data_IF_595347487439
#
_entry.id   IF_595347487439
#
_cell.length_a   1.000
_cell.length_b   1.000
_cell.length_c   1.000
_cell.angle_alpha   90.00
_cell.angle_beta   90.00
_cell.angle_gamma   90.00
#
_symmetry.space_group_name_H-M   'P 1'
#
loop_
_entity.id
_entity.type
_entity.pdbx_description
1 polymer ?
#
# COMPACT_ATOMS: atom_id res chain seq x y z
N UNK A 1 1.54 9.27 -4.05
CA UNK A 1 0.28 8.35 -3.49
C UNK A 1 -0.05 7.36 -3.12
N UNK A 2 -0.83 7.09 -1.94
CA UNK A 2 -1.07 5.80 -1.32
C UNK A 2 -2.25 5.62 -2.25
N UNK A 3 -2.27 4.30 -2.70
CA UNK A 3 -3.54 3.65 -2.87
C UNK A 3 -4.10 2.44 -2.22
N UNK A 4 -5.16 2.37 -1.62
CA UNK A 4 -6.11 1.51 -0.60
C UNK A 4 -6.77 0.45 -1.48
N UNK A 5 -6.67 -1.03 -1.70
CA UNK A 5 -7.54 -1.65 -1.79
C UNK A 5 -8.74 -2.16 -1.23
N UNK A 6 -9.75 -1.15 -1.87
CA UNK A 6 -10.74 -0.90 -1.46
C UNK A 6 -11.93 -1.78 -2.11
N UNK A 7 -11.64 -2.63 -1.78
CA UNK A 7 -12.23 -4.37 -2.75
C UNK A 7 -12.01 -5.63 -1.92
N UNK A 8 -12.79 -6.73 -2.19
CA UNK A 8 -12.66 -7.85 -1.38
C UNK A 8 -11.63 -8.77 -2.64
N UNK A 9 -10.25 -9.10 -2.56
CA UNK A 9 -10.08 -9.62 -3.58
C UNK A 9 -9.70 -11.24 -3.91
N UNK A 10 -10.50 -11.93 -3.00
CA UNK A 10 -10.04 -13.59 -2.41
C UNK A 10 -11.73 -13.64 -1.87
N UNK A 11 -12.60 -12.86 -1.85
CA UNK A 11 -13.44 -12.97 -1.55
C UNK A 11 -13.92 -13.82 -0.01
N UNK A 12 -12.88 -14.01 0.63
CA UNK A 12 -13.03 -14.39 1.93
C UNK A 12 -14.07 -14.06 3.09
N UNK A 13 -14.21 -12.64 3.33
CA UNK A 13 -14.49 -11.74 3.69
C UNK A 13 -14.34 -11.74 5.36
N UNK A 14 -12.85 -11.19 5.44
CA UNK A 14 -12.08 -11.34 6.50
C UNK A 14 -11.48 -10.07 6.82
N UNK A 15 -11.78 -10.01 8.09
CA UNK A 15 -10.90 -8.57 8.54
C UNK A 15 -10.26 -8.72 9.97
N UNK A 16 -8.99 -8.03 10.13
CA UNK A 16 -8.58 -7.48 11.35
C UNK A 16 -9.47 -7.36 12.23
N UNK A 17 -9.17 -7.31 13.97
CA UNK A 17 -10.03 -6.94 14.89
C UNK A 17 -11.24 -7.53 15.31
N UNK A 18 -11.94 -8.38 14.39
CA UNK A 18 -13.14 -8.13 14.28
C UNK A 18 -14.03 -7.33 13.46
N UNK A 19 -12.94 -6.46 12.34
CA UNK A 19 -14.04 -5.40 12.03
C UNK A 19 -14.84 -5.63 10.95
N UNK A 20 -14.95 -6.90 10.73
CA UNK A 20 -15.80 -7.72 9.14
C UNK A 20 -16.90 -7.54 9.23
N UNK A 21 -18.28 -7.96 10.21
CA UNK A 21 -19.54 -7.09 10.37
C UNK A 21 -19.40 -5.82 10.43
N UNK A 22 -18.70 -4.99 10.85
CA UNK A 22 -19.44 -3.57 10.91
C UNK A 22 -18.80 -3.11 9.50
N UNK A 23 -17.91 -3.59 8.58
CA UNK A 23 -16.85 -3.40 7.15
C UNK A 23 -18.00 -3.85 6.22
N UNK A 24 -19.23 -5.04 6.63
CA UNK A 24 -20.08 -5.27 5.45
C UNK A 24 -21.05 -4.89 5.77
N UNK A 25 -21.28 -4.04 6.97
CA UNK A 25 -22.64 -3.51 7.32
C UNK A 25 -22.78 -1.73 6.82
N UNK A 26 -21.49 -1.32 6.54
CA UNK A 26 -21.41 0.04 6.23
C UNK A 26 -21.01 0.13 4.53
N UNK A 27 -20.53 -0.77 4.14
CA UNK A 27 -19.92 -0.66 2.59
C UNK A 27 -20.37 -2.46 1.90
N UNK A 28 -21.36 -3.27 2.50
CA UNK A 28 -21.89 -4.75 2.05
C UNK A 28 -20.97 -5.35 1.26
N UNK A 29 -19.19 -5.29 1.77
CA UNK A 29 -17.91 -5.66 1.53
C UNK A 29 -16.93 -5.86 2.99
N UNK A 30 -15.92 -6.27 2.64
CA UNK A 30 -14.67 -6.73 4.03
C UNK A 30 -13.87 -6.25 2.67
N UNK A 31 -12.89 -5.32 2.77
CA UNK A 31 -12.73 -4.65 1.69
C UNK A 31 -11.22 -4.89 2.25
N UNK A 32 -9.88 -5.55 0.77
CA UNK A 32 -8.81 -6.22 1.59
C UNK A 32 -7.66 -4.82 2.09
N UNK A 33 -8.08 -3.85 2.28
CA UNK A 33 -7.48 -2.92 2.84
C UNK A 33 -7.30 -3.26 4.57
N UNK A 34 -8.02 -3.69 5.10
CA UNK A 34 -8.51 -4.38 6.70
C UNK A 34 -8.29 -5.93 6.58
N UNK A 35 -8.19 -6.43 5.91
CA UNK A 35 -7.82 -8.19 5.66
C UNK A 35 -6.28 -8.49 6.17
N UNK A 36 -6.28 -9.05 7.24
CA UNK A 36 -5.03 -9.49 7.45
C UNK A 36 -3.85 -10.51 6.24
N UNK A 37 -4.67 -11.45 5.66
CA UNK A 37 -4.42 -11.74 4.62
C UNK A 37 -4.64 -11.77 3.15
N UNK A 38 -4.33 -10.54 2.98
CA UNK A 38 -5.15 -9.74 1.67
C UNK A 38 -4.86 -10.55 0.15
N UNK A 39 -5.88 -10.69 -0.35
CA UNK A 39 -6.05 -11.37 -1.61
C UNK A 39 -5.33 -10.57 -3.07
N UNK A 40 -5.05 -9.64 -2.63
CA UNK A 40 -3.91 -9.10 -3.38
C UNK A 40 -2.48 -8.10 -3.02
N UNK A 41 -1.24 -8.31 -3.62
CA UNK A 41 0.19 -7.88 -3.48
C UNK A 41 -0.31 -6.64 -3.26
N UNK A 42 0.17 -6.32 -1.67
CA UNK A 42 0.37 -4.80 -1.03
C UNK A 42 1.96 -4.45 -1.01
N UNK A 43 2.07 -2.99 -1.68
CA UNK A 43 3.70 -3.03 -2.36
C UNK A 43 3.96 -2.28 -0.40
N UNK A 44 4.51 -2.23 0.09
CA UNK A 44 5.45 -1.32 0.86
C UNK A 44 6.31 -0.93 0.11
N UNK A 45 7.02 0.31 0.54
CA UNK A 45 8.14 1.13 0.08
C UNK A 45 9.30 1.03 0.60
N UNK A 46 9.84 -0.78 -0.66
CA UNK A 46 10.34 -1.35 -0.32
C UNK A 46 11.01 -1.83 -2.09
N UNK A 47 12.35 -1.77 -2.44
CA UNK A 47 13.17 -2.10 -3.19
C UNK A 47 12.29 -3.23 -4.25
N UNK A 48 11.26 -4.09 -3.68
CA UNK A 48 10.49 -4.97 -4.45
C UNK A 48 11.62 -6.29 -4.75
N UNK A 49 11.14 -7.45 -5.71
CA UNK A 49 12.51 -8.26 -5.94
C UNK A 49 13.07 -7.65 -6.84
N UNK A 50 14.62 -8.23 -6.99
CA UNK A 50 14.91 -8.96 -6.55
C UNK A 50 15.58 -8.78 -4.95
N UNK A 51 15.53 -7.41 -4.69
CA UNK A 51 16.29 -6.70 -3.31
C UNK A 51 15.21 -6.82 -2.22
N UNK A 52 13.94 -7.29 -1.92
CA UNK A 52 12.92 -7.34 -1.10
C UNK A 52 11.98 -7.62 -1.62
N UNK A 53 11.54 -9.58 -0.80
CA UNK A 53 10.01 -9.71 -0.57
C UNK A 53 9.00 -9.69 0.62
N UNK A 54 8.46 -8.49 0.77
CA UNK A 54 8.24 -8.56 1.67
C UNK A 54 7.07 -9.25 2.41
N UNK A 55 6.89 -10.45 3.18
CA UNK A 55 6.04 -10.73 3.67
C UNK A 55 5.64 -10.64 5.22
N UNK A 56 6.11 -9.68 5.35
CA UNK A 56 5.09 -9.40 6.39
C UNK A 56 4.53 -9.17 7.41
N UNK A 57 3.72 -9.51 8.68
CA UNK A 57 2.69 -9.22 8.75
C UNK A 57 1.66 -7.94 8.35
N UNK A 58 0.56 -8.02 9.06
CA UNK A 58 -0.45 -7.11 8.42
C UNK A 58 -0.05 -5.49 9.44
N UNK A 59 0.04 -4.12 8.51
CA UNK A 59 0.64 -3.29 9.26
C UNK A 59 1.65 -3.27 9.19
N UNK A 60 3.01 -3.97 9.18
CA UNK A 60 4.17 -4.41 9.28
C UNK A 60 5.59 -3.37 7.95
N UNK A 61 5.02 -3.12 7.44
CA UNK A 61 5.74 -2.41 6.27
C UNK A 61 6.65 -1.25 7.47
N UNK A 62 7.94 -1.42 6.67
CA UNK A 62 9.09 -0.23 7.56
C UNK A 62 9.14 0.99 7.56
N UNK A 63 8.68 1.62 8.35
CA UNK A 63 8.76 3.42 9.06
C UNK A 63 7.11 3.91 8.66
N UNK A 64 6.44 2.65 9.34
CA UNK A 64 5.22 2.81 9.38
C UNK A 64 3.84 2.88 10.65
N UNK A 65 2.99 3.72 11.18
CA UNK A 65 2.18 3.42 12.31
C UNK A 65 1.66 1.79 12.23
N UNK A 66 1.90 1.24 12.95
CA UNK A 66 0.84 0.12 13.29
C UNK A 66 -1.16 0.56 13.28
N UNK A 67 -1.37 1.73 13.78
CA UNK A 67 -2.67 2.02 13.69
C UNK A 67 -2.83 3.57 13.39
N UNK A 68 -4.10 3.52 12.86
CA UNK A 68 -4.85 4.98 12.83
C UNK A 68 -5.97 5.64 13.30
N UNK A 69 -5.77 6.73 13.62
CA UNK A 69 -7.53 7.04 13.88
C UNK A 69 -8.43 7.50 12.89
N UNK A 70 -9.49 6.11 12.20
CA UNK A 70 -10.34 6.91 11.38
C UNK A 70 -11.62 7.67 12.13
N UNK A 71 -11.36 8.14 13.33
CA UNK A 71 -12.50 8.47 14.38
C UNK A 71 -12.72 10.27 13.11
N UNK A 72 -11.86 10.92 12.81
CA UNK A 72 -12.02 12.14 11.95
C UNK A 72 -12.65 11.73 10.89
N UNK A 73 -12.78 10.84 9.61
CA UNK A 73 -12.90 10.44 8.64
C UNK A 73 -14.42 9.76 8.94
N UNK A 74 -14.72 8.67 10.15
CA UNK A 74 -15.86 8.31 9.93
C UNK A 74 -16.78 9.44 10.69
N UNK A 75 -16.77 10.44 11.62
CA UNK A 75 -17.20 11.57 11.80
C UNK A 75 -17.73 12.35 10.69
N UNK A 76 -16.87 12.26 9.88
CA UNK A 76 -17.13 13.32 8.48
C UNK A 76 -17.76 12.54 7.61
N UNK A 77 -18.35 11.33 7.66
CA UNK A 77 -19.50 10.35 7.21
C UNK A 77 -20.05 10.36 7.38
N UNK A 78 -20.47 10.57 8.44
CA UNK A 78 -22.22 11.11 9.79
C UNK A 78 -22.65 9.55 10.48
N UNK A 79 -21.14 8.43 10.08
CA UNK A 79 -21.29 7.24 10.79
C UNK A 79 -20.86 7.42 12.11
N UNK A 80 -20.08 8.07 12.53
CA UNK A 80 -20.23 8.08 14.34
C UNK A 80 -19.94 10.03 14.88
N UNK A 81 -20.07 9.99 16.04
CA UNK A 81 -20.06 11.46 16.77
C UNK A 81 -19.15 12.10 16.33
N UNK A 82 -19.08 13.37 16.41
CA UNK A 82 -17.30 14.44 16.27
C UNK A 82 -16.50 13.99 17.39
N UNK A 83 -14.83 14.05 16.99
CA UNK A 83 -14.32 13.82 18.09
C UNK A 83 -13.84 12.62 18.41
N UNK A 84 -14.65 11.02 18.41
CA UNK A 84 -14.63 10.10 18.63
C UNK A 84 -13.26 9.30 18.22
N UNK A 85 -12.66 8.69 18.44
CA UNK A 85 -10.92 7.88 18.25
C UNK A 85 -11.44 6.79 18.30
N UNK A 86 -11.32 6.17 17.20
CA UNK A 86 -11.56 4.90 16.25
C UNK A 86 -10.29 4.48 16.05
N UNK A 87 -9.19 3.79 16.65
CA UNK A 87 -8.01 2.81 16.36
C UNK A 87 -8.20 2.13 15.60
N UNK A 88 -7.51 1.88 14.39
CA UNK A 88 -8.22 0.86 13.28
C UNK A 88 -6.53 0.30 13.11
N UNK A 89 -6.02 -0.90 13.00
CA UNK A 89 -4.88 -1.09 11.96
C UNK A 89 -4.53 -0.39 10.89
N UNK A 90 -3.49 -0.55 10.98
CA UNK A 90 -3.20 0.59 9.34
C UNK A 90 -3.95 -0.19 8.03
N UNK A 91 -4.75 0.65 7.73
CA UNK A 91 -4.82 -0.37 6.06
C UNK A 91 -3.82 -0.66 5.86
N UNK A 92 -4.29 -1.72 4.62
CA UNK A 92 -3.46 -2.12 3.26
C UNK A 92 -3.38 -1.38 2.50
N UNK A 93 -2.07 -1.14 1.79
CA UNK A 93 -1.58 -0.36 1.21
C UNK A 93 -0.35 -0.40 0.00
N UNK A 94 -0.21 0.40 -1.17
CA UNK A 94 0.65 0.27 -2.12
C UNK A 94 1.03 1.91 -2.45
N UNK A 95 2.32 2.31 -3.04
CA UNK A 95 2.73 3.53 -3.12
C UNK A 95 2.97 3.50 -4.48
N UNK A 96 2.28 5.13 -4.62
CA UNK A 96 3.12 4.98 -6.14
C UNK A 96 3.84 6.30 -6.18
N UNK A 97 4.72 6.31 -6.69
CA UNK A 97 5.99 7.48 -6.68
C UNK A 97 6.15 7.72 -7.88
N UNK A 98 6.13 9.59 -8.19
CA UNK A 98 5.58 9.99 -9.33
C UNK A 98 7.42 10.61 -9.56
N UNK A 99 7.83 9.62 -10.60
CA UNK A 99 9.55 10.41 -10.82
C UNK A 99 10.34 8.58 -10.22
N UNK A 100 11.54 8.69 -10.89
CA UNK A 100 12.32 7.54 -11.06
C UNK A 100 13.54 7.42 -9.86
N UNK A 101 13.96 8.85 -9.56
CA UNK A 101 15.37 8.58 -7.93
C UNK A 101 15.23 10.03 -7.99
N UNK A 102 14.74 9.73 -6.46
CA UNK A 102 14.98 11.14 -5.50
C UNK A 102 15.87 11.39 -4.15
N UNK A 103 16.37 12.62 -3.99
CA UNK A 103 17.38 12.49 -2.72
C UNK A 103 15.92 12.39 -1.72
N UNK A 104 16.62 12.42 -0.46
CA UNK A 104 15.58 12.09 0.72
C UNK A 104 14.92 13.40 0.80
N UNK A 105 13.77 13.41 0.70
CA UNK A 105 12.79 15.16 1.09
C UNK A 105 12.02 14.20 1.85
N UNK A 106 10.68 15.19 1.97
CA UNK A 106 9.79 15.21 2.84
C UNK A 106 8.34 14.86 1.61
N UNK A 107 7.84 13.68 1.46
CA UNK A 107 6.51 13.70 1.21
C UNK A 107 5.36 13.62 1.39
N UNK A 108 4.42 14.23 0.32
CA UNK A 108 2.84 14.75 1.17
C UNK A 108 2.27 13.65 0.84
N UNK A 109 1.54 12.22 1.84
CA UNK A 109 0.84 11.76 1.22
C UNK A 109 -0.44 11.84 0.92
N UNK A 110 -1.09 11.39 0.01
CA UNK A 110 -1.94 11.56 -0.72
C UNK A 110 -2.86 9.91 -0.45
N UNK A 111 -3.82 9.77 -0.35
CA UNK A 111 -4.39 8.68 -0.40
C UNK A 111 -5.44 8.33 -1.07
N UNK A 112 -5.80 7.47 -2.00
CA UNK A 112 -6.84 6.76 -3.20
C UNK A 112 -7.20 5.84 -2.93
N UNK A 113 -8.27 5.60 -2.89
CA UNK A 113 -9.25 4.17 -2.94
C UNK A 113 -9.43 3.06 -4.29
N UNK A 114 -9.02 2.57 -4.26
CA UNK A 114 -9.16 1.88 -5.35
C UNK A 114 -9.67 0.78 -5.37
N UNK A 115 -11.34 1.07 -6.01
CA UNK A 115 -12.59 0.03 -5.92
C UNK A 115 -12.61 -1.40 -6.95
N UNK A 116 -11.99 -1.09 -7.60
CA UNK A 116 -12.17 -2.28 -8.65
C UNK A 116 -10.14 -3.21 -8.94
N UNK A 117 -10.30 -4.26 -8.79
CA UNK A 117 -9.31 -5.60 -8.92
C UNK A 117 -8.57 -5.19 -9.98
N UNK A 118 -9.25 -4.94 -10.99
CA UNK A 118 -8.54 -5.13 -12.20
C UNK A 118 -7.62 -3.90 -12.82
N UNK A 119 -7.43 -2.74 -11.57
CA UNK A 119 -6.44 -2.18 -12.11
C UNK A 119 -5.99 -2.09 -11.05
N UNK A 120 -5.45 -2.49 -10.14
CA UNK A 120 -4.76 -3.20 -8.75
C UNK A 120 -3.39 -3.36 -9.71
N UNK A 121 -2.28 -3.27 -9.25
CA UNK A 121 -0.95 -3.23 -9.56
C UNK A 121 -0.76 -4.91 -8.69
N UNK A 122 -0.03 -5.56 -9.46
CA UNK A 122 0.48 -7.04 -9.30
C UNK A 122 1.55 -6.90 -8.48
N UNK A 123 2.24 -7.56 -7.60
CA UNK A 123 3.57 -7.73 -7.19
C UNK A 123 4.24 -7.78 -7.87
N UNK A 124 5.04 -7.73 -9.59
CA UNK A 124 5.76 -7.09 -9.96
C UNK A 124 5.70 -5.72 -10.49
N UNK A 125 4.71 -5.13 -10.43
CA UNK A 125 4.35 -3.95 -10.59
C UNK A 125 4.43 -3.26 -12.49
N UNK A 126 3.97 -4.33 -12.98
CA UNK A 126 4.35 -4.49 -14.80
C UNK A 126 2.77 -4.38 -15.12
N UNK A 127 1.51 -4.38 -14.14
CA UNK A 127 0.31 -4.11 -14.79
C UNK A 127 -0.66 -3.13 -13.37
N UNK A 128 -1.71 -3.01 -14.25
CA UNK A 128 -2.43 -2.29 -12.78
C UNK A 128 -2.10 -0.63 -13.03
N UNK A 129 -2.07 -0.50 -12.36
CA UNK A 129 -1.99 1.10 -11.43
C UNK A 129 -0.46 1.36 -11.12
N UNK A 130 0.04 1.56 -12.06
CA UNK A 130 1.95 1.02 -11.68
C UNK A 130 2.60 3.12 -11.91
N UNK A 131 1.92 3.97 -11.89
CA UNK A 131 2.36 5.24 -12.29
C UNK A 131 1.03 6.29 -12.16
N UNK A 132 1.46 7.22 -11.55
CA UNK A 132 0.46 8.66 -11.50
C UNK A 132 -0.56 8.83 -12.64
N UNK A 133 0.04 8.37 -13.57
CA UNK A 133 -0.65 8.46 -15.23
C UNK A 133 -2.06 7.84 -15.42
N UNK A 134 -1.15 6.52 -14.78
CA UNK A 134 -2.33 5.43 -14.50
C UNK A 134 -3.10 5.46 -13.55
N UNK A 135 -3.02 5.90 -12.33
CA UNK A 135 -4.24 5.99 -11.34
C UNK A 135 -4.99 6.98 -11.73
N UNK A 136 -4.55 8.39 -13.12
CA UNK A 136 -5.35 9.67 -13.18
C UNK A 136 -6.66 8.56 -14.29
N UNK A 137 -6.14 7.58 -14.98
CA UNK A 137 -6.99 7.04 -15.82
C UNK A 137 -7.98 6.16 -15.40
N UNK A 138 -7.61 5.58 -14.17
CA UNK A 138 -8.88 4.87 -13.66
C UNK A 138 -9.27 5.41 -12.96
N UNK A 139 -9.01 6.42 -11.82
CA UNK A 139 -10.02 7.64 -11.39
C UNK A 139 -10.52 8.08 -12.45
N UNK A 140 -10.60 8.68 -13.99
CA UNK A 140 -11.37 9.02 -14.85
C UNK A 140 -12.11 8.04 -15.55
N UNK A 141 -12.01 6.32 -15.13
CA UNK A 141 -12.70 5.44 -15.54
C UNK A 141 -13.88 4.91 -14.42
N UNK A 142 -13.53 5.60 -13.22
CA UNK A 142 -14.29 5.39 -12.17
C UNK A 142 -14.19 4.34 -11.08
N UNK A 143 -12.99 3.71 -11.32
CA UNK A 143 -12.45 2.74 -10.57
C UNK A 143 -11.39 2.79 -9.62
N UNK A 144 -11.65 4.36 -9.09
CA UNK A 144 -10.54 4.63 -8.21
C UNK A 144 -11.28 6.45 -7.61
N UNK A 145 -11.39 6.34 -6.50
CA UNK A 145 -11.88 7.68 -6.10
C UNK A 145 -10.89 8.70 -6.31
N UNK A 146 -11.23 10.34 -5.90
CA UNK A 146 -10.19 11.13 -6.17
C UNK A 146 -9.53 11.04 -5.19
N UNK A 147 -8.57 12.03 -5.32
CA UNK A 147 -7.51 12.19 -4.02
C UNK A 147 -8.02 12.85 -2.89
N UNK A 148 -7.99 12.29 -1.64
CA UNK A 148 -8.01 12.52 -0.36
C UNK A 148 -6.76 12.86 0.38
N UNK A 149 -6.58 14.31 0.28
CA UNK A 149 -5.57 14.87 1.12
C UNK A 149 -5.14 14.49 2.28
N UNK A 150 -3.95 14.57 2.86
CA UNK A 150 -3.45 14.03 4.06
C UNK A 150 -2.63 15.45 4.62
N UNK A 151 -2.70 15.27 6.18
CA UNK A 151 -1.41 16.55 6.59
C UNK A 151 -0.14 15.34 7.40
N UNK A 152 -0.25 14.39 6.95
CA UNK A 152 0.58 13.32 6.93
C UNK A 152 1.78 13.32 5.49
N UNK A 153 3.39 13.00 6.25
CA UNK A 153 3.98 13.10 5.89
C UNK A 153 5.29 12.15 6.04
N UNK A 154 5.83 11.60 4.89
CA UNK A 154 6.95 10.86 5.09
C UNK A 154 8.41 10.97 5.09
N UNK A 155 9.26 11.06 5.37
CA UNK A 155 10.87 11.62 5.17
C UNK A 155 11.46 10.11 4.62
N UNK A 156 11.32 9.90 3.23
CA UNK A 156 12.58 8.90 2.29
C UNK A 156 13.11 9.55 0.87
N UNK A 157 14.18 8.63 0.56
CA UNK A 157 14.86 8.41 -0.60
C UNK A 157 14.27 7.33 -1.00
N UNK A 158 13.88 7.71 -2.55
CA UNK A 158 13.78 6.52 -3.72
C UNK A 158 14.76 6.19 -4.62
N UNK A 159 15.02 5.13 -4.96
CA UNK A 159 15.70 4.77 -6.10
C UNK A 159 15.54 3.71 -6.78
N UNK A 160 14.97 4.21 -8.08
CA UNK A 160 14.76 2.86 -8.94
C UNK A 160 15.91 1.87 -9.12
N UNK A 161 15.85 0.55 -9.20
CA UNK A 161 17.17 -0.21 -9.49
C UNK A 161 17.01 -0.88 -10.62
N UNK A 162 17.42 -1.32 -11.56
CA UNK A 162 17.62 -2.24 -12.57
C UNK A 162 16.85 -3.18 -12.21
N UNK A 163 15.56 -3.85 -12.43
CA UNK A 163 15.11 -5.48 -12.83
C UNK A 163 16.26 -6.39 -13.33
N UNK A 164 17.18 -7.10 -12.97
CA UNK A 164 17.38 -7.91 -13.23
C UNK A 164 16.34 -9.02 -13.62
N UNK A 165 16.42 -9.16 -15.05
CA UNK A 165 15.67 -10.36 -15.17
C UNK A 165 15.93 -11.79 -14.30
N UNK A 166 15.12 -12.80 -13.99
CA UNK A 166 15.55 -14.09 -13.34
C UNK A 166 16.13 -14.85 -13.69
N UNK A 167 16.84 -15.02 -14.84
CA UNK A 167 17.43 -15.66 -16.41
C UNK A 167 19.00 -15.02 -15.75
N UNK A 168 19.39 -14.02 -15.40
CA UNK A 168 20.80 -13.74 -14.41
C UNK A 168 21.53 -14.42 -13.42
N UNK A 169 20.64 -14.35 -12.59
CA UNK A 169 20.74 -14.67 -11.07
C UNK A 169 21.74 -15.89 -11.34
N UNK A 170 21.48 -17.26 -12.02
CA UNK A 170 22.33 -18.36 -12.17
C UNK A 170 24.07 -17.55 -12.47
N UNK A 171 24.27 -16.70 -12.61
CA UNK A 171 25.66 -16.76 -13.15
C UNK A 171 26.36 -15.22 -11.86
N UNK A 172 26.34 -15.32 -10.61
CA UNK A 172 27.30 -15.01 -10.00
C UNK A 172 28.40 -15.72 -8.72
N UNK A 173 29.25 -15.40 -9.29
CA UNK A 173 30.29 -16.40 -8.72
C UNK A 173 30.72 -15.58 -7.51
N UNK A 174 30.89 -15.94 -6.26
CA UNK A 174 31.61 -15.27 -5.05
C UNK A 174 32.04 -13.68 -4.90
N UNK A 175 31.29 -13.33 -4.02
CA UNK A 175 31.38 -11.60 -3.24
C UNK A 175 32.29 -12.67 -1.82
N UNK A 176 33.90 -12.47 -2.40
CA UNK A 176 34.72 -12.93 -0.84
C UNK A 176 34.63 -11.32 0.09
N UNK A 177 33.67 -12.26 0.93
CA UNK A 177 34.38 -11.30 2.61
C UNK A 177 35.61 -10.97 2.57
N UNK A 178 35.64 -9.55 2.31
CA UNK A 178 37.34 -9.13 3.12
C UNK A 178 37.04 -8.12 4.25
N UNK A 179 37.95 -8.66 5.09
CA UNK A 179 38.20 -8.46 6.72
C UNK A 179 37.59 -6.78 6.79
N UNK A 180 37.49 -6.71 7.80
CA UNK A 180 38.26 -5.84 9.03
C UNK A 180 38.93 -6.32 10.15
N UNK A 181 39.67 -5.82 10.49
CA UNK A 181 41.06 -5.67 11.41
C UNK A 181 40.31 -4.74 12.77
N UNK A 182 40.54 -5.97 13.86
CA UNK A 182 40.88 -4.92 15.35
C UNK A 182 41.91 -5.29 15.67
#
# INVERSE_FOLDING_TARGET
>A
DLIVPFFDGDNDGEAADGLAPTLKSLFGIVPDAFDPTPGEAVQCPEPGPPLTEHKGPFGTCTMHTTKIDLGPVLSSLGLIPPNQVVQLPTPNHSHIIDGGNFGSIWWKVVVVLVTDKSVWPNAAGTTGITSLAKLRAAQAAGKAFADVPTNFFLFFDSRQFPRTDSTAMAAMPGMHMAGMSH
#
